data_IF_476956167177
#
_entry.id   IF_476956167177
#
_cell.length_a   1.000
_cell.length_b   1.000
_cell.length_c   1.000
_cell.angle_alpha   90.00
_cell.angle_beta   90.00
_cell.angle_gamma   90.00
#
_symmetry.space_group_name_H-M   'P 1'
#
loop_
_entity.id
_entity.type
_entity.pdbx_description
1 polymer ?
#
# COMPACT_ATOMS: atom_id res chain seq x y z
N UNK A 1 -17.28 -29.32 -19.71
CA UNK A 1 -17.48 -29.59 -18.74
C UNK A 1 -16.56 -28.34 -17.59
N UNK A 2 -16.73 -27.49 -17.22
CA UNK A 2 -16.23 -26.25 -16.47
C UNK A 2 -15.96 -27.07 -15.01
N UNK A 3 -15.12 -27.57 -14.55
CA UNK A 3 -14.61 -27.31 -13.39
C UNK A 3 -15.51 -25.99 -12.27
N UNK A 4 -16.23 -25.90 -11.64
CA UNK A 4 -16.49 -25.15 -10.61
C UNK A 4 -15.38 -24.35 -10.06
N UNK A 5 -14.82 -23.26 -10.44
CA UNK A 5 -13.25 -22.90 -10.04
C UNK A 5 -13.94 -22.19 -8.43
N UNK A 6 -13.60 -22.85 -7.13
CA UNK A 6 -13.73 -22.57 -5.96
C UNK A 6 -13.19 -21.36 -5.38
N UNK A 7 -13.55 -20.20 -6.41
CA UNK A 7 -13.28 -18.92 -6.04
C UNK A 7 -13.24 -18.17 -4.60
N UNK A 8 -13.92 -19.09 -3.61
CA UNK A 8 -13.91 -18.48 -2.47
C UNK A 8 -13.73 -19.60 -1.58
N UNK A 9 -12.56 -20.46 -1.42
CA UNK A 9 -12.46 -21.31 -0.74
C UNK A 9 -11.14 -21.35 0.83
N UNK A 10 -12.34 -20.90 1.52
CA UNK A 10 -11.87 -21.11 3.22
C UNK A 10 -9.99 -20.66 2.87
N UNK A 11 -10.60 -18.89 3.88
CA UNK A 11 -8.82 -18.45 4.76
C UNK A 11 -7.62 -19.47 4.20
N UNK A 12 -7.10 -18.03 3.35
CA UNK A 12 -6.00 -18.45 2.90
C UNK A 12 -5.65 -17.03 3.51
N UNK A 13 -5.50 -16.82 4.95
CA UNK A 13 -5.05 -15.93 5.56
C UNK A 13 -3.48 -15.66 4.98
N UNK A 14 -3.16 -15.20 4.80
CA UNK A 14 -1.88 -14.49 4.57
C UNK A 14 -1.36 -13.93 5.86
N UNK A 15 0.40 -14.50 6.63
CA UNK A 15 0.81 -13.38 7.31
C UNK A 15 1.57 -12.96 6.39
N UNK A 16 1.35 -11.36 6.19
CA UNK A 16 2.71 -10.42 5.91
C UNK A 16 3.25 -9.83 6.44
N UNK A 17 4.97 -9.92 6.80
CA UNK A 17 5.80 -9.04 7.36
C UNK A 17 6.72 -8.41 6.66
N UNK A 18 7.12 -6.79 6.96
CA UNK A 18 7.93 -6.42 5.90
C UNK A 18 9.31 -5.59 6.73
N UNK A 19 10.20 -5.48 6.15
CA UNK A 19 11.29 -4.50 6.54
C UNK A 19 11.37 -3.75 5.64
N UNK A 20 11.55 -2.53 5.32
CA UNK A 20 11.89 -1.35 4.65
C UNK A 20 12.16 -0.43 5.51
N UNK A 21 13.32 0.94 4.52
CA UNK A 21 14.21 1.99 5.16
C UNK A 21 13.58 2.76 3.89
N UNK A 22 13.28 3.79 4.45
CA UNK A 22 13.09 5.19 3.91
C UNK A 22 14.29 6.24 3.18
N UNK A 23 15.21 6.35 2.49
CA UNK A 23 15.92 7.12 1.96
C UNK A 23 15.44 8.51 1.46
N UNK A 24 15.62 9.50 2.14
CA UNK A 24 15.33 10.92 1.28
C UNK A 24 16.82 11.27 0.43
N UNK A 25 15.85 11.32 -0.95
CA UNK A 25 16.99 11.55 -2.01
C UNK A 25 17.10 13.46 -1.79
N UNK A 26 16.10 13.73 -2.17
CA UNK A 26 15.88 15.22 -2.57
C UNK A 26 14.37 15.70 -1.56
N UNK A 27 14.76 17.45 -1.18
CA UNK A 27 13.68 18.07 -0.69
C UNK A 27 13.84 19.12 -0.79
N UNK A 28 12.63 20.07 -0.93
CA UNK A 28 12.37 21.18 -1.60
C UNK A 28 11.41 21.82 -0.57
N UNK A 29 11.06 22.46 -0.57
CA UNK A 29 10.03 23.67 0.48
C UNK A 29 8.46 22.87 0.43
N UNK A 30 8.22 22.45 -0.78
CA UNK A 30 6.57 21.48 -1.21
C UNK A 30 6.73 20.58 -2.10
N UNK A 31 7.95 19.75 -2.07
CA UNK A 31 8.71 18.31 -2.53
C UNK A 31 9.59 18.19 -2.36
N UNK A 32 9.19 16.39 -2.30
CA UNK A 32 10.25 15.49 -1.26
C UNK A 32 10.41 13.98 -2.21
N UNK A 33 11.20 13.72 -2.81
CA UNK A 33 11.90 12.72 -3.09
C UNK A 33 12.68 11.66 -2.17
N UNK A 34 12.04 10.50 -2.10
CA UNK A 34 12.72 8.78 -1.28
C UNK A 34 12.97 7.95 -2.13
N UNK A 35 13.80 7.28 -1.83
CA UNK A 35 14.01 5.98 -1.93
C UNK A 35 13.10 4.75 -1.20
N UNK A 36 12.77 3.61 -1.38
CA UNK A 36 12.48 3.02 -0.37
C UNK A 36 12.42 1.76 -0.65
N UNK A 37 13.91 0.98 -0.38
CA UNK A 37 13.84 -0.61 -0.33
C UNK A 37 13.23 -1.18 0.82
N UNK A 38 12.28 -2.84 0.23
CA UNK A 38 11.36 -3.00 1.61
C UNK A 38 11.64 -4.75 0.62
N UNK A 39 12.23 -5.17 1.90
CA UNK A 39 11.92 -6.97 2.06
C UNK A 39 10.41 -7.01 2.16
N UNK A 40 9.73 -8.06 1.76
CA UNK A 40 7.98 -8.56 2.57
C UNK A 40 8.45 -10.15 2.04
N UNK A 41 7.93 -10.58 3.82
CA UNK A 41 7.91 -11.74 3.58
C UNK A 41 6.13 -12.71 3.70
N UNK A 42 5.80 -13.35 2.97
CA UNK A 42 4.48 -13.77 3.07
C UNK A 42 4.23 -15.16 3.47
N UNK A 43 3.77 -15.31 4.47
CA UNK A 43 3.40 -16.70 4.75
C UNK A 43 2.14 -17.16 4.49
N UNK A 44 1.43 -18.20 3.64
CA UNK A 44 0.21 -18.92 4.07
C UNK A 44 0.17 -20.37 4.08
N UNK A 45 -1.02 -20.75 4.67
CA UNK A 45 -1.28 -21.96 5.10
C UNK A 45 -0.94 -23.52 4.56
N UNK A 46 -0.66 -22.48 2.76
CA UNK A 46 -0.62 -23.74 1.91
C UNK A 46 0.77 -23.64 1.16
N UNK A 47 1.27 -22.33 1.25
CA UNK A 47 2.82 -22.08 0.71
C UNK A 47 3.82 -22.08 1.55
N UNK A 48 5.13 -22.29 1.48
CA UNK A 48 6.17 -22.16 1.54
C UNK A 48 6.76 -20.90 1.96
N UNK A 49 6.89 -20.01 2.70
CA UNK A 49 7.20 -18.86 2.78
C UNK A 49 8.06 -18.46 1.63
N UNK A 50 7.72 -17.00 1.49
CA UNK A 50 7.98 -16.07 0.31
C UNK A 50 8.74 -15.04 0.40
N UNK A 51 9.87 -14.99 0.20
CA UNK A 51 10.37 -13.50 0.17
C UNK A 51 10.40 -12.69 -1.54
N UNK A 52 10.23 -11.19 -1.11
CA UNK A 52 10.27 -10.58 -2.29
C UNK A 52 10.93 -9.22 -1.63
N UNK A 53 12.23 -9.09 -2.12
CA UNK A 53 12.83 -7.98 -2.32
C UNK A 53 11.60 -6.91 -3.38
N UNK A 54 11.99 -5.39 -2.75
CA UNK A 54 11.34 -4.20 -3.32
C UNK A 54 12.06 -3.30 -3.20
N UNK A 55 12.10 -2.23 -4.57
CA UNK A 55 12.75 -1.15 -4.73
C UNK A 55 11.47 0.01 -4.59
N UNK A 56 11.46 1.13 -3.94
CA UNK A 56 10.05 1.97 -4.67
C UNK A 56 11.27 3.22 -4.49
N UNK A 57 10.51 4.09 -5.69
CA UNK A 57 10.62 5.61 -5.44
C UNK A 57 9.40 6.68 -5.16
N UNK A 58 9.18 6.62 -4.15
CA UNK A 58 8.59 7.54 -3.91
C UNK A 58 8.61 9.70 -4.50
N UNK A 59 7.22 10.00 -4.82
CA UNK A 59 7.03 11.56 -4.78
C UNK A 59 6.08 11.94 -4.42
N UNK A 60 6.52 12.91 -3.58
CA UNK A 60 5.68 13.87 -2.65
C UNK A 60 5.27 15.21 -3.00
N UNK A 61 4.64 15.23 -2.83
CA UNK A 61 4.44 16.94 -3.01
C UNK A 61 3.14 17.41 -1.80
N UNK A 62 3.19 18.44 -1.20
CA UNK A 62 2.54 19.26 -0.39
C UNK A 62 2.35 20.54 -0.31
N UNK A 63 1.09 21.40 -0.54
CA UNK A 63 0.80 23.10 -0.37
C UNK A 63 0.32 23.27 0.69
N UNK A 64 0.27 24.62 1.90
CA UNK A 64 -0.78 24.96 2.65
C UNK A 64 -1.34 25.59 1.87
N UNK A 65 -2.63 25.54 1.49
CA UNK A 65 -3.94 26.68 1.61
C UNK A 65 -4.74 26.59 2.51
N UNK A 66 -4.88 27.89 3.53
CA UNK A 66 -5.28 27.92 4.76
C UNK A 66 -7.09 27.94 4.44
N UNK A 67 -7.53 27.39 5.10
CA UNK A 67 -7.18 26.58 6.53
C UNK A 67 -6.10 24.79 6.14
N UNK A 68 -6.19 24.58 5.37
CA UNK A 68 -5.88 23.02 4.85
C UNK A 68 -4.50 22.78 4.65
N UNK A 69 -4.27 21.63 4.35
CA UNK A 69 -2.62 21.10 3.77
C UNK A 69 -3.41 20.06 2.52
N UNK A 70 -3.20 20.54 1.32
CA UNK A 70 -3.14 19.24 0.50
C UNK A 70 -1.74 18.76 -0.20
N UNK A 71 -1.91 17.22 -0.38
CA UNK A 71 -1.29 16.45 -0.58
C UNK A 71 -1.25 16.00 -1.45
N UNK A 72 -0.15 15.23 -2.13
CA UNK A 72 0.24 14.13 -3.03
C UNK A 72 1.18 13.46 -2.64
N UNK A 73 1.06 12.06 -3.20
CA UNK A 73 2.38 10.90 -2.99
C UNK A 73 2.08 10.06 -4.05
N UNK A 74 3.07 10.10 -5.17
CA UNK A 74 3.01 8.98 -6.18
C UNK A 74 4.50 8.24 -5.57
N UNK A 75 4.54 6.64 -5.88
CA UNK A 75 4.93 5.26 -5.64
C UNK A 75 5.07 4.75 -6.79
N UNK A 76 6.30 4.50 -7.25
CA UNK A 76 6.55 3.74 -8.06
C UNK A 76 7.40 2.54 -7.80
N UNK A 77 6.95 1.24 -7.74
CA UNK A 77 7.74 -0.47 -7.25
C UNK A 77 7.94 -1.41 -8.02
N UNK A 78 9.14 -1.83 -7.84
CA UNK A 78 9.17 -2.71 -8.98
C UNK A 78 9.67 -4.03 -7.30
N UNK A 79 9.50 -5.00 -7.90
CA UNK A 79 9.50 -6.45 -6.73
C UNK A 79 9.96 -7.40 -7.71
N UNK A 80 10.87 -8.30 -6.68
CA UNK A 80 11.13 -9.67 -7.57
C UNK A 80 10.93 -10.52 -6.19
N UNK A 81 11.18 -12.24 -6.56
CA UNK A 81 11.48 -13.13 -5.20
C UNK A 81 12.68 -13.07 -5.16
N UNK A 82 13.13 -13.20 -3.74
CA UNK A 82 14.24 -13.91 -3.68
C UNK A 82 14.47 -15.05 -3.78
N UNK A 83 13.59 -15.91 -3.32
CA UNK A 83 13.49 -17.05 -3.16
C UNK A 83 14.44 -18.17 -4.57
N UNK A 84 14.99 -18.87 -4.17
CA UNK A 84 15.84 -19.80 -5.36
C UNK A 84 14.50 -20.93 -5.95
N UNK A 85 13.77 -20.46 -6.84
CA UNK A 85 12.61 -21.69 -8.00
C UNK A 85 11.33 -20.53 -7.88
N UNK A 86 11.39 -19.36 -7.58
CA UNK A 86 9.66 -18.69 -7.56
C UNK A 86 10.96 -17.49 -8.43
N UNK A 87 10.19 -17.51 -10.07
CA UNK A 87 10.33 -15.95 -10.45
C UNK A 87 8.93 -15.21 -10.57
N UNK A 88 8.63 -14.87 -9.02
CA UNK A 88 7.90 -13.74 -8.64
C UNK A 88 8.17 -12.48 -9.49
N UNK A 89 7.32 -11.49 -10.15
CA UNK A 89 7.80 -10.20 -10.73
C UNK A 89 6.47 -9.49 -10.19
N UNK A 90 6.48 -8.29 -9.83
CA UNK A 90 5.99 -7.12 -9.79
C UNK A 90 6.42 -5.85 -10.39
N UNK A 91 5.41 -5.26 -10.49
CA UNK A 91 5.22 -4.05 -10.64
C UNK A 91 3.97 -3.03 -10.23
N UNK A 92 4.49 -1.77 -9.59
CA UNK A 92 3.19 -0.86 -8.98
C UNK A 92 3.27 0.12 -9.10
N UNK A 93 2.10 1.30 -9.55
CA UNK A 93 2.16 2.72 -9.43
C UNK A 93 0.90 2.44 -8.63
N UNK A 94 1.22 3.41 -7.42
CA UNK A 94 0.09 4.03 -6.56
C UNK A 94 0.25 5.86 -6.42
N UNK A 95 -0.94 6.07 -6.24
CA UNK A 95 -0.73 7.41 -5.70
C UNK A 95 -1.97 7.56 -4.52
N UNK A 96 -1.08 8.32 -3.73
CA UNK A 96 -2.13 8.46 -2.37
C UNK A 96 -2.17 10.15 -2.71
N UNK A 97 -3.81 10.79 -2.71
CA UNK A 97 -4.01 12.19 -2.55
C UNK A 97 -5.08 12.38 -1.03
N UNK A 98 -4.97 13.66 -0.65
CA UNK A 98 -5.71 14.04 0.33
C UNK A 98 -5.08 15.46 1.10
N UNK A 99 -6.07 15.81 1.95
CA UNK A 99 -6.39 17.25 2.25
C UNK A 99 -6.19 16.68 4.05
N UNK A 100 -5.55 17.35 4.58
CA UNK A 100 -4.90 17.42 6.05
C UNK A 100 -5.81 18.96 6.58
N UNK A 101 -6.33 18.58 7.85
CA UNK A 101 -6.65 20.22 8.51
C UNK A 101 -5.97 19.77 9.40
N UNK A 102 -6.16 21.29 9.80
CA UNK A 102 -5.72 21.72 11.50
C UNK A 102 -5.21 21.01 12.72
N UNK A 103 -6.74 20.70 12.52
CA UNK A 103 -7.03 19.82 14.04
C UNK A 103 -6.13 18.35 13.63
N UNK A 104 -5.51 17.88 12.52
CA UNK A 104 -4.97 16.53 12.66
C UNK A 104 -5.80 15.96 12.01
N UNK A 105 -6.90 16.07 11.43
CA UNK A 105 -7.90 14.82 10.51
C UNK A 105 -7.35 15.03 9.08
N UNK A 106 -7.40 13.61 8.55
CA UNK A 106 -7.03 14.06 7.12
C UNK A 106 -8.49 13.33 5.93
N UNK A 107 -8.67 13.79 4.94
CA UNK A 107 -8.93 12.57 4.13
C UNK A 107 -8.08 11.97 3.21
N UNK A 108 -8.63 11.28 2.97
CA UNK A 108 -7.39 10.12 1.86
C UNK A 108 -7.86 9.66 0.74
N UNK A 109 -7.23 9.44 -0.07
CA UNK A 109 -8.01 8.91 -1.47
C UNK A 109 -6.68 8.00 -1.95
N UNK A 110 -6.51 6.77 -2.05
CA UNK A 110 -5.48 5.95 -2.40
C UNK A 110 -6.10 4.73 -3.38
N UNK A 111 -5.61 5.31 -4.74
CA UNK A 111 -5.20 4.11 -5.94
C UNK A 111 -3.89 3.61 -5.94
N UNK A 112 -4.26 2.21 -6.43
CA UNK A 112 -2.54 1.06 -6.37
C UNK A 112 -2.64 0.71 -7.34
N UNK A 113 -2.32 0.18 -8.90
CA UNK A 113 -2.33 -0.17 -9.82
C UNK A 113 -1.73 -1.36 -9.72
N UNK A 114 -1.54 -2.53 -9.44
CA UNK A 114 -0.76 -3.94 -9.78
C UNK A 114 -0.65 -4.67 -10.37
N UNK A 115 0.77 -5.35 -11.72
CA UNK A 115 0.81 -5.84 -12.27
C UNK A 115 1.52 -6.89 -11.88
N UNK A 116 0.96 -8.63 -11.76
CA UNK A 116 2.05 -9.13 -11.58
C UNK A 116 2.23 -9.89 -12.46
N UNK A 117 3.28 -10.92 -12.63
CA UNK A 117 4.32 -11.84 -13.34
C UNK A 117 4.28 -13.70 -12.26
N UNK A 118 3.61 -14.15 -12.94
CA UNK A 118 3.69 -15.95 -11.99
C UNK A 118 2.96 -15.69 -10.76
N UNK A 119 2.11 -14.81 -10.97
CA UNK A 119 1.21 -15.08 -9.88
C UNK A 119 -0.68 -15.92 -10.39
N UNK A 120 -0.57 -16.22 -11.06
CA UNK A 120 -1.99 -16.86 -11.36
C UNK A 120 -2.97 -15.61 -12.11
N UNK A 121 -3.91 -16.73 -13.51
CA UNK A 121 -4.38 -15.40 -14.01
C UNK A 121 -5.58 -13.92 -13.94
N UNK A 122 -5.94 -14.40 -12.62
CA UNK A 122 -6.51 -13.53 -11.93
C UNK A 122 -6.02 -12.52 -11.49
N UNK A 123 -4.76 -12.43 -10.35
CA UNK A 123 -3.53 -11.56 -10.11
C UNK A 123 -2.85 -10.86 -10.40
N UNK A 124 -2.73 -10.94 -12.24
CA UNK A 124 -2.00 -10.57 -13.44
C UNK A 124 -2.28 -9.08 -13.19
N UNK A 125 -3.17 -8.29 -13.27
CA UNK A 125 -3.54 -7.22 -13.07
C UNK A 125 -4.28 -6.65 -12.38
N UNK A 126 -4.56 -5.66 -10.75
CA UNK A 126 -5.22 -5.41 -10.12
C UNK A 126 -5.20 -4.05 -9.88
N UNK A 127 -6.53 -3.42 -9.86
CA UNK A 127 -6.45 -2.18 -9.53
C UNK A 127 -7.39 -1.74 -7.89
N UNK A 128 -6.56 -1.33 -6.74
CA UNK A 128 -6.86 -1.21 -5.44
C UNK A 128 -6.93 -0.17 -5.14
N UNK A 129 -8.35 0.60 -4.51
CA UNK A 129 -8.49 2.23 -4.68
C UNK A 129 -8.97 1.95 -3.34
N UNK A 130 -9.77 2.75 -2.80
CA UNK A 130 -9.71 3.26 -1.10
C UNK A 130 -9.49 4.89 -1.04
N UNK A 131 -10.69 4.79 -0.31
CA UNK A 131 -10.86 6.51 0.48
C UNK A 131 -11.04 6.21 2.00
N UNK A 132 -10.76 7.29 2.60
CA UNK A 132 -9.99 7.11 4.26
C UNK A 132 -10.36 8.51 4.81
N UNK A 133 -10.19 8.16 6.08
CA UNK A 133 -10.27 9.10 7.52
C UNK A 133 -9.72 9.24 8.22
N UNK A 134 -8.70 10.10 8.67
CA UNK A 134 -7.41 9.96 9.24
C UNK A 134 -7.23 10.69 10.26
N UNK A 135 -6.88 10.21 11.67
CA UNK A 135 -6.53 10.91 12.81
C UNK A 135 -5.11 10.84 13.16
N UNK A 136 -4.37 12.19 12.97
CA UNK A 136 -3.07 11.79 13.81
C UNK A 136 -3.79 12.50 15.65
N UNK A 137 -2.69 11.45 16.39
CA UNK A 137 -2.88 11.82 17.71
C UNK A 137 -1.61 12.14 18.37
N UNK A 138 -1.18 13.32 18.82
CA UNK A 138 0.18 13.15 19.22
C UNK A 138 0.08 13.08 20.52
N UNK A 139 0.81 12.65 21.26
CA UNK A 139 1.12 12.19 22.62
C UNK A 139 2.78 11.66 22.65
N UNK A 140 3.10 11.58 23.94
CA UNK A 140 4.62 11.54 24.96
C UNK A 140 5.04 12.85 25.40
N UNK A 141 6.02 12.97 25.90
CA UNK A 141 6.86 13.68 26.31
C UNK A 141 7.21 14.80 25.25
N UNK A 142 6.87 16.24 24.96
CA UNK A 142 6.89 17.09 23.55
C UNK A 142 6.47 16.95 22.44
N UNK A 143 5.34 15.56 22.44
CA UNK A 143 4.62 15.77 21.45
C UNK A 143 5.46 15.11 19.94
N UNK A 144 6.24 14.42 20.37
CA UNK A 144 7.24 13.68 19.63
C UNK A 144 6.89 12.38 18.82
N UNK A 145 6.15 12.10 19.78
CA UNK A 145 5.48 10.70 18.96
C UNK A 145 3.92 11.23 18.31
N UNK A 146 3.99 10.15 17.03
CA UNK A 146 2.73 10.41 16.60
C UNK A 146 1.88 9.21 16.04
N UNK A 147 0.49 9.13 16.58
CA UNK A 147 -0.22 7.60 15.86
C UNK A 147 -1.32 8.40 15.19
N UNK A 148 -1.04 7.64 13.80
CA UNK A 148 -2.11 7.96 12.94
C UNK A 148 -3.09 6.50 13.14
N UNK A 149 -4.56 7.10 13.45
CA UNK A 149 -5.21 5.85 13.17
C UNK A 149 -6.00 6.16 11.83
N UNK A 150 -6.75 5.00 10.73
CA UNK A 150 -7.37 5.26 9.75
C UNK A 150 -8.49 4.21 9.92
N UNK A 151 -9.60 4.88 9.53
CA UNK A 151 -10.92 3.92 9.12
C UNK A 151 -10.75 3.91 7.15
N UNK A 152 -11.48 3.05 6.12
CA UNK A 152 -11.67 3.75 5.24
C UNK A 152 -12.76 2.26 4.55
N UNK A 153 -12.95 2.81 2.91
CA UNK A 153 -13.39 1.47 2.62
C UNK A 153 -12.31 1.85 1.01
N UNK A 154 -12.48 -0.02 0.86
CA UNK A 154 -11.63 -0.27 -0.69
C UNK A 154 -12.75 -0.98 -1.15
N UNK A 155 -12.39 -1.14 -2.47
CA UNK A 155 -12.50 -2.38 -3.37
C UNK A 155 -11.02 -2.42 -4.24
N UNK A 156 -11.05 -3.68 -4.17
CA UNK A 156 -10.18 -4.29 -5.31
C UNK A 156 -10.80 -5.02 -6.39
N UNK A 157 -10.02 -4.88 -7.42
CA UNK A 157 -10.91 -5.75 -8.88
C UNK A 157 -9.59 -6.01 -9.70
N UNK A 158 -10.00 -6.99 -10.51
CA UNK A 158 -8.91 -7.87 -11.56
C UNK A 158 -9.25 -6.94 -12.73
N UNK A 159 -8.31 -6.49 -13.18
CA UNK A 159 -8.53 -5.62 -14.30
C UNK A 159 -8.79 -6.75 -15.84
N UNK A 160 -8.01 -8.07 -15.63
CA UNK A 160 -7.61 -9.38 -16.50
C UNK A 160 -9.12 -10.37 -16.00
N UNK A 161 -9.41 -10.26 -15.19
CA UNK A 161 -10.66 -11.17 -14.47
C UNK A 161 -11.90 -10.31 -14.60
N UNK A 162 -12.65 -9.60 -14.95
CA UNK A 162 -13.61 -8.81 -14.20
C UNK A 162 -14.41 -9.29 -13.55
N UNK A 163 -14.70 -10.28 -13.45
CA UNK A 163 -16.09 -11.06 -11.88
C UNK A 163 -15.14 -11.42 -10.57
N UNK A 164 -13.51 -11.43 -10.88
CA UNK A 164 -12.84 -10.93 -9.40
C UNK A 164 -12.86 -9.43 -8.72
N UNK A 165 -14.27 -9.46 -7.97
CA UNK A 165 -14.11 -8.27 -7.25
C UNK A 165 -13.84 -8.54 -5.73
N UNK A 166 -13.24 -7.38 -5.08
CA UNK A 166 -13.68 -7.30 -3.13
C UNK A 166 -13.49 -6.14 -2.96
N UNK A 167 -14.75 -5.96 -1.73
CA UNK A 167 -14.44 -4.33 -1.35
C UNK A 167 -14.76 -4.58 0.36
N UNK A 168 -14.55 -4.05 1.30
CA UNK A 168 -14.81 -3.78 2.47
C UNK A 168 -14.43 -2.58 3.29
N UNK A 169 -14.08 -2.67 4.50
CA UNK A 169 -13.66 -1.73 5.74
C UNK A 169 -12.50 -2.30 6.03
N UNK A 170 -11.23 -1.38 5.76
CA UNK A 170 -10.36 -1.02 6.46
C UNK A 170 -9.83 -0.53 7.34
N UNK A 171 -9.11 -1.31 8.66
CA UNK A 171 -8.60 -0.07 9.44
C UNK A 171 -7.07 -0.53 9.42
N UNK A 172 -6.52 1.02 9.68
CA UNK A 172 -4.88 0.79 10.07
C UNK A 172 -4.62 1.73 11.02
N UNK A 173 -3.47 1.89 11.59
CA UNK A 173 -2.78 2.57 12.44
C UNK A 173 -0.95 2.33 12.28
N UNK A 174 -0.77 3.64 12.50
CA UNK A 174 1.02 3.32 12.29
C UNK A 174 1.03 4.30 13.04
N UNK A 175 2.53 4.40 13.77
CA UNK A 175 3.32 5.08 14.72
C UNK A 175 4.49 5.56 14.43
N UNK A 176 4.61 6.74 14.23
CA UNK A 176 5.69 7.77 14.13
C UNK A 176 6.46 7.92 15.58
N UNK A 177 7.60 7.41 15.63
CA UNK A 177 8.72 7.39 16.79
C UNK A 177 9.87 8.05 16.70
#
# INVERSE_FOLDING_TARGET
MYKEDKFLNEKNISTDASIYYKLKLFEDKDFVIAAQPKILMSKSKKLKEDFLGKISLLMGMSKNIRPVTIFNQNIFSFGHSINIGSKKMYYNFSTCEGIKFKNGIMLTSFTKYHTRQNYGYVYDSLVYEQLGIAKIINFGKENRNLLTAQIGYFWDRSLSNKKYKISGISFSAWLDV
#
